data_IF_814448245383
#
_entry.id   IF_814448245383
#
_cell.length_a   1.000
_cell.length_b   1.000
_cell.length_c   1.000
_cell.angle_alpha   90.00
_cell.angle_beta   90.00
_cell.angle_gamma   90.00
#
_symmetry.space_group_name_H-M   'P 1'
#
loop_
_entity.id
_entity.type
_entity.pdbx_description
1 polymer ?
#
# COMPACT_ATOMS: atom_id res chain seq x y z
N UNK A 1 18.40 -13.21 26.38
CA UNK A 1 17.70 -12.34 27.02
C UNK A 1 17.06 -11.31 26.07
N UNK A 2 15.84 -10.95 26.69
CA UNK A 2 14.94 -10.94 25.46
C UNK A 2 15.54 -9.28 25.22
N UNK A 3 16.17 -8.55 25.09
CA UNK A 3 16.70 -7.57 24.56
C UNK A 3 18.06 -7.75 23.80
N UNK A 4 18.45 -8.99 23.78
CA UNK A 4 19.52 -9.41 22.61
C UNK A 4 18.94 -9.90 21.56
N UNK A 5 17.71 -10.84 21.80
CA UNK A 5 16.69 -11.19 20.75
C UNK A 5 15.98 -10.30 19.83
N UNK A 6 15.52 -9.11 20.19
CA UNK A 6 15.04 -8.00 20.02
C UNK A 6 15.93 -7.59 18.95
N UNK A 7 17.19 -6.98 19.84
CA UNK A 7 17.83 -6.59 18.73
C UNK A 7 18.49 -7.13 17.51
N UNK A 8 19.01 -8.68 17.66
CA UNK A 8 18.86 -9.78 16.83
C UNK A 8 17.63 -9.80 15.57
N UNK A 9 16.77 -9.89 15.93
CA UNK A 9 15.60 -9.54 15.00
C UNK A 9 15.34 -8.24 14.09
N UNK A 10 15.68 -6.81 15.03
CA UNK A 10 16.16 -5.87 13.99
C UNK A 10 17.34 -5.67 13.30
N UNK A 11 18.39 -6.44 13.75
CA UNK A 11 19.27 -6.84 12.67
C UNK A 11 19.09 -7.55 11.42
N UNK A 12 17.92 -8.97 11.61
CA UNK A 12 18.00 -9.70 10.66
C UNK A 12 17.16 -9.11 9.94
N UNK A 13 16.06 -8.20 10.17
CA UNK A 13 15.14 -7.38 9.51
C UNK A 13 15.61 -6.06 8.18
N UNK A 14 16.79 -5.83 9.22
CA UNK A 14 17.36 -4.54 8.34
C UNK A 14 18.31 -5.22 7.21
N UNK A 15 18.91 -6.36 7.16
CA UNK A 15 19.92 -6.96 6.05
C UNK A 15 18.48 -7.72 5.08
N UNK A 16 17.80 -8.44 5.65
CA UNK A 16 17.09 -9.04 5.00
C UNK A 16 16.36 -8.19 3.72
N UNK A 17 15.73 -6.91 4.43
CA UNK A 17 15.22 -5.67 3.78
C UNK A 17 16.89 -5.31 2.70
N UNK A 18 17.82 -4.82 3.17
CA UNK A 18 18.50 -4.73 2.75
C UNK A 18 19.48 -5.34 1.26
N UNK A 19 18.90 -7.04 1.47
CA UNK A 19 19.18 -7.74 0.42
C UNK A 19 17.78 -7.49 -0.37
N UNK A 20 16.37 -7.53 -0.31
CA UNK A 20 15.58 -6.74 -1.10
C UNK A 20 15.55 -5.77 -2.03
N UNK A 21 15.77 -4.88 -1.57
CA UNK A 21 16.09 -3.54 -2.24
C UNK A 21 17.50 -4.01 -3.59
N UNK A 22 18.26 -4.42 -2.79
CA UNK A 22 19.67 -4.25 -3.68
C UNK A 22 18.95 -5.17 -4.97
N UNK A 23 18.27 -6.58 -5.10
CA UNK A 23 17.72 -7.13 -5.65
C UNK A 23 16.80 -6.09 -6.55
N UNK A 24 16.07 -5.13 -5.74
CA UNK A 24 14.77 -4.95 -6.54
C UNK A 24 15.78 -3.19 -7.51
N UNK A 25 16.73 -3.01 -7.40
CA UNK A 25 17.61 -1.61 -7.84
C UNK A 25 18.39 -2.52 -8.65
N UNK A 26 18.48 -3.97 -8.65
CA UNK A 26 19.64 -4.62 -10.06
C UNK A 26 18.95 -5.08 -11.07
N UNK A 27 17.84 -4.91 -10.85
CA UNK A 27 17.22 -5.46 -11.99
C UNK A 27 16.55 -4.20 -12.89
N UNK A 28 16.22 -3.13 -13.12
CA UNK A 28 16.31 -1.64 -13.44
C UNK A 28 17.21 -1.26 -13.84
N UNK A 29 18.36 -1.42 -13.08
CA UNK A 29 20.08 -1.08 -13.53
C UNK A 29 20.00 -1.91 -14.55
N UNK A 30 20.13 -3.46 -14.60
CA UNK A 30 20.68 -4.60 -15.67
C UNK A 30 19.49 -3.75 -17.02
N UNK A 31 18.28 -3.62 -17.28
CA UNK A 31 17.41 -3.08 -18.06
C UNK A 31 18.11 -2.01 -18.64
N UNK A 32 18.17 -0.58 -17.55
CA UNK A 32 19.05 0.27 -18.02
C UNK A 32 20.48 0.10 -19.20
N UNK A 33 21.16 -0.42 -18.76
CA UNK A 33 22.40 -1.05 -19.28
C UNK A 33 22.14 -1.82 -20.62
N UNK A 34 21.48 -2.57 -20.61
CA UNK A 34 20.64 -2.82 -21.99
C UNK A 34 20.19 -1.95 -22.97
N UNK A 35 19.17 -1.23 -22.73
CA UNK A 35 18.69 -0.55 -23.41
C UNK A 35 20.00 0.62 -23.92
N UNK A 36 20.82 0.86 -22.81
CA UNK A 36 21.89 2.01 -23.29
C UNK A 36 22.42 1.64 -24.35
N UNK A 37 23.40 0.32 -23.89
CA UNK A 37 23.80 -0.62 -25.27
C UNK A 37 23.50 -0.57 -26.24
N UNK A 38 21.97 -0.97 -26.18
CA UNK A 38 21.39 -1.18 -27.66
C UNK A 38 21.01 0.16 -28.67
N UNK A 39 20.75 1.29 -27.86
CA UNK A 39 20.95 2.94 -27.90
C UNK A 39 22.01 3.45 -28.99
N UNK A 40 23.33 3.00 -28.37
CA UNK A 40 24.49 3.38 -29.07
C UNK A 40 24.42 2.53 -30.40
N UNK A 41 24.22 1.83 -31.27
CA UNK A 41 23.71 0.75 -31.66
C UNK A 41 23.31 1.25 -33.02
N UNK A 42 21.81 1.71 -32.16
CA UNK A 42 20.80 2.24 -33.11
C UNK A 42 20.74 3.24 -34.03
N UNK A 43 20.23 3.03 -35.40
CA UNK A 43 20.04 4.27 -36.04
C UNK A 43 18.94 4.89 -36.43
N UNK A 44 18.22 4.26 -35.84
CA UNK A 44 16.37 4.07 -36.45
C UNK A 44 16.01 5.25 -35.42
N UNK A 45 15.29 6.45 -35.60
CA UNK A 45 14.36 7.13 -34.74
C UNK A 45 13.47 6.46 -33.67
N UNK A 46 12.93 5.88 -34.51
CA UNK A 46 11.77 5.38 -33.68
C UNK A 46 11.61 4.45 -33.09
N UNK A 47 13.06 3.67 -33.05
CA UNK A 47 13.75 2.72 -32.44
C UNK A 47 14.18 3.50 -31.07
N UNK A 48 15.69 4.19 -30.99
CA UNK A 48 15.86 5.15 -29.92
C UNK A 48 15.01 5.97 -29.06
N UNK A 49 13.69 6.37 -29.76
CA UNK A 49 12.64 6.37 -28.83
C UNK A 49 11.76 5.46 -27.98
N UNK A 50 11.72 4.41 -28.09
CA UNK A 50 11.19 3.31 -27.44
C UNK A 50 12.43 3.10 -26.60
N UNK A 51 13.79 3.11 -26.84
CA UNK A 51 15.02 2.63 -26.04
C UNK A 51 14.57 4.06 -24.71
N UNK A 52 15.02 5.02 -24.81
CA UNK A 52 14.79 6.03 -24.13
C UNK A 52 13.25 6.30 -23.27
N UNK A 53 12.36 5.71 -24.08
CA UNK A 53 11.41 5.52 -22.93
C UNK A 53 11.47 4.62 -21.97
N UNK A 54 12.39 3.30 -22.23
CA UNK A 54 12.43 2.26 -21.20
C UNK A 54 13.66 2.76 -20.15
N UNK A 55 14.57 3.56 -20.72
CA UNK A 55 15.43 4.12 -19.68
C UNK A 55 14.98 4.97 -18.58
N UNK A 56 14.04 5.91 -18.99
CA UNK A 56 13.27 6.88 -18.14
C UNK A 56 12.23 6.26 -17.73
N UNK A 57 11.72 5.15 -17.66
CA UNK A 57 10.82 3.87 -17.13
C UNK A 57 12.11 3.44 -15.73
N UNK A 58 12.61 3.13 -16.61
CA UNK A 58 13.59 2.77 -14.99
C UNK A 58 14.37 3.34 -14.44
N UNK A 59 15.11 4.44 -14.71
CA UNK A 59 15.22 5.80 -13.64
C UNK A 59 13.82 6.03 -12.82
N UNK A 60 12.98 6.24 -13.01
CA UNK A 60 12.19 6.88 -12.07
C UNK A 60 11.42 5.81 -11.36
N UNK A 61 11.83 4.40 -11.36
CA UNK A 61 11.03 3.09 -10.89
C UNK A 61 12.22 2.96 -9.42
N UNK A 62 13.59 3.44 -10.08
CA UNK A 62 14.82 3.27 -9.13
C UNK A 62 14.31 4.57 -8.04
N UNK A 63 13.84 6.20 -8.80
CA UNK A 63 13.67 6.87 -8.10
C UNK A 63 13.08 6.81 -6.78
N UNK A 64 11.70 5.94 -7.17
CA UNK A 64 10.56 5.78 -6.39
C UNK A 64 10.73 4.53 -5.75
N UNK A 65 11.63 3.28 -6.05
CA UNK A 65 11.82 2.45 -4.64
C UNK A 65 12.98 2.99 -3.64
N UNK A 66 14.17 4.15 -4.11
CA UNK A 66 14.66 4.92 -3.03
C UNK A 66 13.83 6.11 -2.08
N UNK A 67 13.08 6.25 -2.73
CA UNK A 67 11.84 7.62 -1.99
C UNK A 67 10.81 6.54 -0.69
N UNK A 68 10.57 5.61 -1.58
CA UNK A 68 9.48 4.28 -0.67
C UNK A 68 10.73 3.65 0.36
N UNK A 69 11.80 3.30 0.04
CA UNK A 69 12.66 3.05 0.87
C UNK A 69 12.95 3.90 2.29
N UNK A 70 13.52 5.14 1.36
CA UNK A 70 13.74 6.06 2.54
C UNK A 70 12.66 6.53 3.52
N UNK A 71 11.10 6.35 3.49
CA UNK A 71 10.20 6.80 4.37
C UNK A 71 9.81 5.45 5.27
N UNK A 72 10.31 4.40 4.41
CA UNK A 72 9.86 3.25 5.32
C UNK A 72 10.80 3.37 6.66
N UNK A 73 12.56 3.60 6.29
CA UNK A 73 13.45 3.38 7.39
C UNK A 73 12.88 4.56 8.61
N UNK A 74 12.41 5.97 7.86
CA UNK A 74 12.19 6.93 8.67
C UNK A 74 10.92 6.46 9.69
N UNK A 75 10.15 5.36 9.21
CA UNK A 75 8.88 5.33 9.66
C UNK A 75 8.81 4.23 10.87
N UNK A 76 9.84 3.61 10.49
CA UNK A 76 10.36 2.81 11.70
C UNK A 76 11.30 3.13 12.49
N UNK A 77 12.12 4.16 12.23
CA UNK A 77 12.75 4.69 13.21
C UNK A 77 11.92 5.88 14.20
N UNK A 78 10.58 6.32 13.56
CA UNK A 78 9.54 6.96 14.29
C UNK A 78 8.61 6.07 15.04
N UNK A 79 8.22 4.79 14.99
CA UNK A 79 7.63 4.16 15.80
C UNK A 79 8.06 3.58 16.63
N UNK A 80 9.08 3.25 17.04
CA UNK A 80 9.99 3.38 18.66
C UNK A 80 9.65 4.48 19.80
N UNK A 81 9.32 6.15 19.17
CA UNK A 81 9.25 7.16 19.62
C UNK A 81 7.75 7.83 19.82
N UNK A 82 6.31 7.18 18.73
CA UNK A 82 4.94 7.45 18.94
C UNK A 82 4.15 6.56 20.25
N UNK A 83 3.13 7.55 20.40
CA UNK A 83 2.65 6.98 21.64
C UNK A 83 1.27 6.34 21.12
N UNK A 84 0.72 5.38 21.69
CA UNK A 84 -0.54 5.19 21.35
C UNK A 84 -1.10 6.01 22.14
N UNK A 85 -2.47 6.46 21.40
CA UNK A 85 -3.15 7.40 22.54
C UNK A 85 -4.54 6.75 21.87
N UNK A 86 -6.39 7.24 22.75
CA UNK A 86 -7.41 6.57 22.24
C UNK A 86 -7.83 7.10 20.88
N UNK A 87 -8.21 7.13 19.48
CA UNK A 87 -8.49 7.49 18.33
C UNK A 87 -9.96 7.30 17.85
N UNK A 88 -10.05 8.08 17.28
CA UNK A 88 -11.82 7.80 16.58
C UNK A 88 -11.29 7.61 14.89
N UNK A 89 -11.68 5.76 15.03
CA UNK A 89 -10.98 5.26 13.33
C UNK A 89 -11.73 5.92 12.56
N UNK A 90 -13.25 6.23 12.57
CA UNK A 90 -14.13 6.77 11.73
C UNK A 90 -13.91 7.90 11.21
N UNK A 91 -13.03 9.16 12.03
CA UNK A 91 -12.88 10.66 11.96
C UNK A 91 -11.60 10.16 11.16
N UNK A 92 -10.66 9.31 11.27
CA UNK A 92 -9.46 9.16 10.15
C UNK A 92 -9.65 8.46 9.07
N UNK A 93 -10.90 7.70 9.04
CA UNK A 93 -11.46 7.30 7.23
C UNK A 93 -12.56 8.45 6.71
N UNK A 94 -13.05 9.66 7.14
CA UNK A 94 -13.42 10.42 6.71
C UNK A 94 -12.73 11.35 6.19
N UNK A 95 -11.43 11.73 6.63
CA UNK A 95 -10.67 12.89 6.65
C UNK A 95 -9.72 12.66 5.55
N UNK A 96 -9.05 11.00 5.25
CA UNK A 96 -8.27 10.50 4.11
C UNK A 96 -9.21 10.16 3.31
N UNK A 97 -10.52 9.97 3.38
CA UNK A 97 -11.45 9.79 2.08
C UNK A 97 -11.73 10.44 1.38
N UNK A 98 -12.05 11.71 2.48
CA UNK A 98 -12.51 13.59 1.62
C UNK A 98 -11.41 14.09 0.48
N UNK A 99 -10.18 13.71 1.35
CA UNK A 99 -9.12 14.10 0.58
C UNK A 99 -8.36 13.66 -0.50
N UNK A 100 -8.50 12.58 -0.87
CA UNK A 100 -9.11 11.02 -1.89
C UNK A 100 -9.69 11.91 -2.89
N UNK A 101 -11.02 12.19 -2.17
CA UNK A 101 -12.09 12.45 -3.20
C UNK A 101 -11.78 13.72 -4.18
N UNK A 102 -11.19 15.05 -3.28
CA UNK A 102 -10.84 16.17 -3.93
C UNK A 102 -9.49 15.96 -4.81
N UNK A 103 -8.70 15.10 -4.83
CA UNK A 103 -7.53 15.01 -5.75
C UNK A 103 -8.13 14.33 -6.83
N UNK A 104 -9.22 13.02 -6.22
CA UNK A 104 -9.52 13.18 -7.56
C UNK A 104 -10.58 13.91 -8.47
N UNK A 105 -11.17 14.49 -8.19
CA UNK A 105 -12.12 15.71 -8.31
C UNK A 105 -10.75 16.82 -9.31
N UNK A 106 -9.57 16.91 -8.77
CA UNK A 106 -8.98 17.88 -9.36
C UNK A 106 -8.11 17.33 -10.48
N UNK A 107 -7.65 15.24 -10.58
CA UNK A 107 -7.66 14.68 -11.32
C UNK A 107 -8.63 14.58 -12.74
N UNK A 108 -9.67 15.10 -12.73
CA UNK A 108 -10.91 14.92 -13.59
C UNK A 108 -11.07 13.33 -13.59
N UNK A 109 -10.57 12.15 -12.27
CA UNK A 109 -11.32 11.11 -12.32
C UNK A 109 -12.58 11.12 -11.52
N UNK A 110 -13.33 10.17 -12.32
CA UNK A 110 -14.74 9.83 -12.29
C UNK A 110 -14.49 8.56 -11.48
N UNK A 111 -13.99 8.29 -9.98
CA UNK A 111 -14.02 7.41 -9.29
C UNK A 111 -14.86 7.63 -8.23
N UNK A 112 -16.14 6.74 -7.32
CA UNK A 112 -16.75 7.39 -6.69
C UNK A 112 -16.51 6.50 -5.13
N UNK A 113 -15.70 7.35 -4.10
CA UNK A 113 -15.33 6.85 -2.74
C UNK A 113 -16.90 6.55 -1.78
N UNK A 114 -17.32 5.62 -1.39
CA UNK A 114 -18.39 5.55 -0.78
C UNK A 114 -18.01 5.01 0.57
N UNK A 115 -18.29 5.71 1.84
CA UNK A 115 -18.19 4.93 3.38
C UNK A 115 -19.22 4.67 3.87
N UNK A 116 -19.69 3.78 4.37
CA UNK A 116 -20.46 2.95 5.02
C UNK A 116 -20.14 2.48 6.57
N UNK A 117 -20.97 3.35 7.74
CA UNK A 117 -20.84 3.20 8.88
C UNK A 117 -22.14 2.27 9.34
N UNK A 118 -21.73 1.45 9.77
CA UNK A 118 -22.04 0.09 10.64
C UNK A 118 -22.10 -0.13 12.37
N UNK A 119 -21.57 1.02 12.53
CA UNK A 119 -21.22 0.98 14.04
C UNK A 119 -22.50 1.67 14.78
N UNK A 120 -23.12 0.59 15.26
CA UNK A 120 -23.97 0.98 16.24
C UNK A 120 -23.92 1.57 18.11
N UNK A 121 -22.45 1.29 18.41
CA UNK A 121 -22.16 1.52 19.60
C UNK A 121 -21.88 3.19 19.84
N UNK A 122 -22.21 3.58 20.97
CA UNK A 122 -21.31 5.47 20.53
C UNK A 122 -19.71 5.10 21.06
N UNK A 123 -19.38 4.20 21.81
CA UNK A 123 -17.40 3.75 22.09
C UNK A 123 -17.11 2.72 20.98
N UNK A 124 -18.13 2.17 20.63
CA UNK A 124 -18.10 1.20 19.31
C UNK A 124 -16.98 1.75 18.30
N UNK A 125 -16.36 3.05 18.00
CA UNK A 125 -15.41 3.52 17.05
C UNK A 125 -14.24 3.55 17.42
N UNK A 126 -13.51 3.64 18.51
CA UNK A 126 -12.01 3.81 19.21
C UNK A 126 -11.53 2.40 19.91
N UNK A 127 -9.98 2.91 19.41
CA UNK A 127 -9.57 2.06 18.79
C UNK A 127 -8.01 2.30 19.71
N UNK A 128 -7.17 1.47 20.31
CA UNK A 128 -5.84 2.47 21.09
C UNK A 128 -4.59 2.39 19.69
N UNK A 129 -4.04 3.42 19.28
CA UNK A 129 -3.51 3.49 18.14
C UNK A 129 -2.66 4.65 17.95
N UNK A 130 -1.99 4.74 16.86
CA UNK A 130 -1.41 6.47 16.61
C UNK A 130 -1.92 6.27 15.04
N UNK A 131 -2.25 7.75 15.22
CA UNK A 131 -3.34 8.51 14.65
C UNK A 131 -2.58 8.25 12.80
N UNK A 132 -1.61 9.14 12.56
CA UNK A 132 -0.97 9.33 11.46
C UNK A 132 -0.62 8.16 10.97
N UNK A 133 -0.27 6.93 11.63
CA UNK A 133 -0.07 5.12 10.92
C UNK A 133 -0.90 5.20 10.79
N UNK A 134 -1.95 4.74 11.14
CA UNK A 134 -3.47 4.51 10.76
C UNK A 134 -4.13 5.52 9.82
N UNK A 135 -3.71 6.66 9.36
CA UNK A 135 -4.06 7.62 8.24
C UNK A 135 -3.28 7.14 6.96
N UNK A 136 -2.09 6.84 7.34
CA UNK A 136 -1.32 5.86 6.42
C UNK A 136 -1.74 4.66 5.25
N UNK A 137 -2.15 3.71 6.34
CA UNK A 137 -2.97 2.29 6.51
C UNK A 137 -4.08 2.79 4.94
N UNK A 138 -5.08 3.60 5.87
CA UNK A 138 -6.14 3.99 4.68
C UNK A 138 -5.37 4.55 3.69
N UNK A 139 -4.85 5.67 3.78
CA UNK A 139 -4.24 6.12 2.47
C UNK A 139 -3.63 5.24 1.24
N UNK A 140 -2.80 4.44 2.16
CA UNK A 140 -2.10 3.33 0.70
C UNK A 140 -3.23 2.27 0.17
N UNK A 141 -4.23 2.01 1.13
CA UNK A 141 -5.36 1.28 0.68
C UNK A 141 -6.14 1.80 -0.35
N UNK A 142 -6.36 2.88 -0.17
CA UNK A 142 -7.31 3.60 -1.18
C UNK A 142 -6.01 4.19 -2.34
N UNK A 143 -5.13 4.60 -2.09
CA UNK A 143 -4.28 4.74 -3.02
C UNK A 143 -4.33 3.46 -3.98
N UNK A 144 -4.12 2.35 -3.77
CA UNK A 144 -4.13 0.98 -4.41
C UNK A 144 -5.56 0.26 -5.05
N UNK A 145 -6.79 0.81 -4.54
CA UNK A 145 -7.55 0.45 -5.08
C UNK A 145 -8.08 1.48 -6.07
N UNK A 146 -7.87 2.97 -5.78
CA UNK A 146 -7.97 3.84 -7.03
C UNK A 146 -6.70 3.23 -8.16
N UNK A 147 -5.95 2.79 -7.87
CA UNK A 147 -4.92 2.73 -8.96
C UNK A 147 -5.23 1.62 -9.82
N UNK A 148 -6.17 0.67 -9.42
CA UNK A 148 -6.80 -0.58 -9.92
C UNK A 148 -8.04 -0.02 -10.42
N UNK A 149 -8.97 0.79 -10.45
CA UNK A 149 -9.68 1.35 -10.80
C UNK A 149 -10.07 2.49 -11.84
N UNK A 150 -10.70 2.44 -12.89
CA UNK A 150 -11.52 2.73 -13.90
C UNK A 150 -12.36 3.65 -13.82
N UNK A 151 -12.94 5.21 -14.31
CA UNK A 151 -13.84 5.92 -14.44
C UNK A 151 -15.05 5.22 -14.28
N UNK A 152 -15.72 6.30 -13.95
CA UNK A 152 -17.03 5.10 -13.39
C UNK A 152 -17.15 4.12 -12.31
N UNK A 153 -16.09 3.36 -11.67
CA UNK A 153 -16.30 2.65 -10.82
C UNK A 153 -16.12 2.99 -9.47
N UNK A 154 -16.62 2.07 -8.22
CA UNK A 154 -16.94 2.62 -6.75
C UNK A 154 -15.77 1.79 -6.36
N UNK A 155 -15.24 2.77 -5.13
CA UNK A 155 -14.72 1.89 -4.06
C UNK A 155 -15.59 2.15 -2.62
N UNK A 156 -15.78 1.03 -2.13
CA UNK A 156 -16.48 1.08 -0.83
C UNK A 156 -15.48 0.94 0.30
N UNK A 157 -15.79 1.52 1.33
CA UNK A 157 -15.56 1.66 2.76
C UNK A 157 -16.27 1.07 3.58
N UNK A 158 -16.27 0.03 3.89
CA UNK A 158 -17.51 -0.16 5.02
C UNK A 158 -16.43 -1.09 6.47
N UNK A 159 -17.13 0.18 7.73
CA UNK A 159 -16.33 -0.55 9.21
C UNK A 159 -17.91 -0.71 9.71
N UNK A 160 -17.58 -2.02 10.60
CA UNK A 160 -18.23 -2.97 11.20
C UNK A 160 -17.83 -2.71 12.35
N UNK A 161 -18.34 -2.82 14.04
CA UNK A 161 -18.13 -3.85 14.99
C UNK A 161 -18.32 -4.96 15.20
N UNK A 162 -17.20 -6.19 15.56
CA UNK A 162 -17.87 -7.05 16.75
C UNK A 162 -17.60 -6.73 18.40
N UNK A 163 -17.52 -7.76 18.75
CA UNK A 163 -17.42 -8.05 20.19
C UNK A 163 -16.30 -7.60 20.53
N UNK A 164 -15.13 -7.89 19.84
CA UNK A 164 -13.74 -7.35 20.72
C UNK A 164 -12.99 -6.11 19.29
N UNK A 165 -13.43 -6.31 17.99
CA UNK A 165 -12.74 -5.79 17.21
C UNK A 165 -13.48 -4.69 16.56
N UNK A 166 -12.72 -3.74 15.43
CA UNK A 166 -13.07 -3.13 14.42
C UNK A 166 -12.78 -3.58 13.48
N UNK A 167 -14.07 -3.71 12.26
CA UNK A 167 -13.44 -4.25 11.16
C UNK A 167 -13.48 -3.29 10.05
N UNK A 168 -12.82 -2.77 9.38
CA UNK A 168 -12.67 -1.88 8.20
C UNK A 168 -12.83 -3.35 6.60
N UNK A 169 -13.22 -2.65 6.11
CA UNK A 169 -13.61 -3.39 4.52
C UNK A 169 -12.85 -2.56 3.23
N UNK A 170 -12.05 -2.23 2.59
CA UNK A 170 -12.38 -1.48 1.41
C UNK A 170 -12.32 -2.31 0.05
N UNK A 171 -13.32 -2.11 -0.77
CA UNK A 171 -13.47 -3.21 -1.93
C UNK A 171 -13.46 -1.97 -2.87
N UNK A 172 -13.02 -2.48 -4.32
CA UNK A 172 -12.86 -2.05 -5.18
C UNK A 172 -13.97 -2.40 -6.55
N UNK A 173 -13.89 -1.94 -7.35
CA UNK A 173 -14.28 -3.05 -8.52
C UNK A 173 -13.44 -3.20 -9.98
N UNK A 174 -11.99 -2.98 -9.61
CA UNK A 174 -11.37 -3.76 -10.52
C UNK A 174 -11.13 -5.12 -11.06
N UNK A 175 -9.78 -5.23 -11.48
CA UNK A 175 -9.96 -6.81 -11.88
C UNK A 175 -9.76 -7.75 -10.80
N UNK A 176 -9.81 -7.57 -9.47
CA UNK A 176 -9.20 -7.99 -8.46
C UNK A 176 -7.56 -8.62 -8.10
N UNK A 177 -7.11 -9.63 -7.64
CA UNK A 177 -6.06 -10.64 -6.95
C UNK A 177 -5.99 -11.60 -8.28
N UNK A 178 -4.98 -11.78 -8.87
CA UNK A 178 -5.16 -12.74 -9.83
C UNK A 178 -3.88 -13.99 -9.29
N UNK A 179 -3.67 -13.59 -7.60
CA UNK A 179 -2.71 -14.58 -7.00
C UNK A 179 -3.58 -15.66 -6.47
N UNK A 180 -3.34 -16.79 -6.53
CA UNK A 180 -3.95 -17.84 -5.82
C UNK A 180 -3.95 -17.84 -4.05
N UNK A 181 -2.59 -17.18 -3.50
CA UNK A 181 -2.25 -17.23 -2.23
C UNK A 181 -2.32 -15.57 -1.66
N UNK A 182 -3.26 -15.19 -1.29
CA UNK A 182 -3.69 -14.00 -1.11
C UNK A 182 -2.29 -13.12 -0.47
N UNK A 183 -1.76 -14.34 0.73
CA UNK A 183 -0.53 -13.64 1.83
C UNK A 183 0.41 -12.90 0.56
N UNK A 184 0.22 -13.14 -0.39
CA UNK A 184 2.05 -12.89 -1.64
C UNK A 184 1.82 -11.53 -1.46
N UNK A 185 0.67 -11.02 -1.90
CA UNK A 185 0.42 -9.35 -2.29
C UNK A 185 1.07 -8.95 -1.17
N UNK A 186 1.53 -9.05 0.99
CA UNK A 186 1.98 -8.31 1.60
C UNK A 186 3.59 -8.14 1.62
N UNK A 187 3.68 -9.27 0.38
CA UNK A 187 5.58 -9.49 0.87
C UNK A 187 5.86 -8.05 0.07
N UNK A 188 7.53 -7.69 0.62
CA UNK A 188 7.70 -6.41 0.28
C UNK A 188 8.19 -6.52 -1.15
N UNK A 189 8.07 -5.23 -2.08
CA UNK A 189 8.45 -5.19 -3.44
C UNK A 189 7.16 -5.66 -4.33
N UNK A 190 6.34 -6.83 -3.94
CA UNK A 190 5.27 -7.83 -4.62
C UNK A 190 4.41 -6.81 -5.32
N UNK A 191 4.80 -6.97 -6.62
CA UNK A 191 4.02 -5.99 -7.51
C UNK A 191 2.78 -7.37 -9.10
N UNK A 192 2.28 -7.56 -8.63
CA UNK A 192 1.79 -8.42 -10.17
C UNK A 192 0.48 -7.71 -10.91
N UNK A 193 1.08 -6.04 -11.06
CA UNK A 193 0.03 -5.35 -11.90
C UNK A 193 0.27 -5.41 -13.56
N UNK A 194 -0.95 -5.74 -14.16
CA UNK A 194 -1.05 -5.58 -15.28
C UNK A 194 -0.45 -4.20 -15.85
N UNK A 195 0.38 -4.15 -17.04
CA UNK A 195 0.76 -2.64 -17.54
C UNK A 195 0.20 -1.48 -17.17
N UNK A 196 -1.11 -1.64 -18.05
CA UNK A 196 -2.07 -0.60 -18.10
C UNK A 196 -2.19 0.25 -16.50
N UNK A 197 -2.30 -0.76 -15.83
CA UNK A 197 -2.42 0.41 -14.19
C UNK A 197 -1.56 0.91 -13.43
N UNK A 198 -0.05 1.47 -13.81
CA UNK A 198 0.32 2.55 -13.38
C UNK A 198 1.51 1.58 -12.63
N UNK A 199 2.81 1.85 -12.04
CA UNK A 199 3.90 1.38 -11.18
C UNK A 199 3.68 2.15 -9.71
N UNK A 200 3.53 1.10 -9.24
CA UNK A 200 4.28 1.45 -7.53
C UNK A 200 5.39 0.59 -7.24
N UNK A 201 5.66 0.77 -6.16
CA UNK A 201 7.18 0.37 -5.42
C UNK A 201 6.68 -1.11 -5.00
N UNK A 202 5.34 -1.88 -4.52
CA UNK A 202 5.06 -3.23 -3.92
C UNK A 202 5.23 -2.86 -2.50
N UNK A 203 5.32 -1.91 -1.64
CA UNK A 203 5.63 -1.87 -0.33
C UNK A 203 4.36 -1.32 0.01
N UNK A 204 3.52 -0.42 -0.56
CA UNK A 204 2.25 -0.38 0.22
C UNK A 204 1.52 -1.26 1.12
N UNK A 205 0.91 -2.25 0.32
CA UNK A 205 0.40 -3.81 1.04
C UNK A 205 1.83 -3.99 2.44
N UNK A 206 2.49 -3.65 2.44
CA UNK A 206 3.54 -4.47 2.93
C UNK A 206 4.13 -3.30 4.40
N UNK A 207 3.49 -2.19 4.15
CA UNK A 207 3.64 -1.08 5.19
C UNK A 207 2.59 -0.86 6.19
N UNK A 208 1.36 -1.51 5.31
CA UNK A 208 -0.47 -1.82 6.03
C UNK A 208 -0.34 -2.76 7.10
N UNK A 209 0.46 -3.75 6.34
CA UNK A 209 0.37 -5.11 7.32
C UNK A 209 1.32 -4.70 8.82
N UNK A 210 2.72 -3.90 8.55
CA UNK A 210 3.09 -3.63 9.90
C UNK A 210 2.82 -3.42 10.15
N UNK A 211 1.99 -2.16 10.05
CA UNK A 211 1.55 -1.53 10.61
C UNK A 211 0.40 -1.42 11.80
N UNK A 212 -0.49 -2.70 10.86
CA UNK A 212 -1.99 -3.25 11.60
C UNK A 212 -1.57 -3.86 12.43
N UNK A 213 -0.48 -4.90 12.26
CA UNK A 213 0.51 -5.83 13.41
C UNK A 213 0.81 -4.91 14.79
N UNK A 214 1.65 -3.91 14.24
CA UNK A 214 2.25 -2.51 15.90
C UNK A 214 0.62 -2.76 16.53
N UNK A 215 -0.59 -2.45 15.25
CA UNK A 215 -1.62 -1.94 16.31
C UNK A 215 -2.99 -3.48 16.78
N UNK A 216 -1.98 -4.71 17.24
CA UNK A 216 -2.26 -5.82 17.24
C UNK A 216 -3.79 -6.23 16.77
N UNK A 217 -3.77 -5.85 15.26
CA UNK A 217 -4.40 -6.22 14.22
C UNK A 217 -4.37 -7.08 13.38
N UNK A 218 -4.75 -7.89 12.77
CA UNK A 218 -5.40 -8.25 11.45
C UNK A 218 -5.45 -8.17 10.54
N UNK A 219 -4.62 -8.30 8.83
CA UNK A 219 -4.81 -7.94 7.45
C UNK A 219 -5.05 -8.60 6.60
N UNK A 220 -6.73 -9.37 6.09
CA UNK A 220 -6.50 -10.45 5.02
C UNK A 220 -7.16 -9.44 3.47
N UNK A 221 -6.40 -10.08 2.43
CA UNK A 221 -7.20 -10.03 1.27
C UNK A 221 -7.61 -11.10 0.33
N UNK A 222 -9.09 -10.78 -0.28
CA UNK A 222 -9.59 -11.90 -0.97
C UNK A 222 -10.33 -10.92 -2.49
N UNK A 223 -10.72 -11.86 -3.40
CA UNK A 223 -11.34 -11.58 -4.10
C UNK A 223 -13.07 -11.05 -3.77
N UNK A 224 -14.03 -10.17 -4.64
CA UNK A 224 -15.06 -10.03 -4.10
C UNK A 224 -16.26 -11.13 -4.35
N UNK A 225 -16.46 -11.66 -3.22
CA UNK A 225 -18.01 -12.68 -3.60
C UNK A 225 -18.96 -11.96 -5.16
N UNK A 226 -18.87 -12.83 -5.62
CA UNK A 226 -19.81 -12.25 -6.77
C UNK A 226 -19.79 -11.70 -7.82
N UNK A 227 -18.75 -10.79 -7.86
CA UNK A 227 -18.28 -9.48 -8.55
C UNK A 227 -17.12 -9.57 -8.51
N UNK A 228 -16.76 -8.85 -9.68
CA UNK A 228 -15.04 -8.05 -10.12
C UNK A 228 -14.95 -7.56 -8.94
N UNK A 229 -13.56 -7.57 -8.31
CA UNK A 229 -12.87 -6.56 -7.52
C UNK A 229 -11.97 -7.54 -6.68
N UNK A 230 -11.27 -6.57 -5.94
CA UNK A 230 -10.06 -6.61 -4.18
C UNK A 230 -10.92 -6.04 -3.35
N UNK A 231 -10.79 -7.21 -2.45
CA UNK A 231 -11.32 -6.95 -1.05
C UNK A 231 -10.52 -6.91 -0.25
N UNK A 232 -9.72 -5.69 0.82
CA UNK A 232 -8.48 -6.08 1.65
C UNK A 232 -9.61 -5.70 3.40
N UNK A 233 -9.53 -6.51 3.87
CA UNK A 233 -9.85 -6.69 5.39
C UNK A 233 -8.96 -6.29 6.71
N UNK A 234 -9.72 -5.24 7.58
CA UNK A 234 -8.08 -4.98 8.57
C UNK A 234 -9.18 -5.19 9.59
N UNK A 235 -9.01 -5.86 10.94
CA UNK A 235 -9.61 -6.05 12.10
C UNK A 235 -8.05 -5.66 12.99
N UNK A 236 -8.98 -4.20 14.28
CA UNK A 236 -8.23 -3.96 15.16
C UNK A 236 -8.76 -3.62 16.07
N UNK A 237 -8.22 -4.24 17.08
CA UNK A 237 -8.41 -4.53 18.85
C UNK A 237 -9.37 -3.00 18.91
N UNK A 238 -10.82 -2.78 19.91
CA UNK A 238 -11.93 -1.76 20.21
C UNK A 238 -10.95 -1.33 21.42
N UNK A 239 -10.51 -0.55 21.88
CA UNK A 239 -10.55 0.03 22.93
C UNK A 239 -12.00 0.28 24.37
N UNK A 240 -11.16 -0.72 25.08
CA UNK A 240 -12.09 -1.01 26.02
C UNK A 240 -11.96 -0.07 27.27
#
# INVERSE_FOLDING_TARGET
DEMTKELQHRTNRAETFSNDLAHEIRNPLASLKSASELLDKTTGKDESEKLLKIINHDVERIERLITDYSQMLKDEASLSREKMSKINLIEIINNVAEDFKQDLKNQNKNIQIKIKDKISSKNGKYILGIENRLEQVIANLLDNSISFSQDNQKIEISIEETTKNLVMKIKDEGPGFSETSPQKIFKRFYSNRPKSFGKHSGLGLNIVKNIVELHKGTIAASNRLNTKGAQVEVLLPKFS
#
